data_IF_016501977752
#
_entry.id   IF_016501977752
#
_cell.length_a   1.000
_cell.length_b   1.000
_cell.length_c   1.000
_cell.angle_alpha   90.00
_cell.angle_beta   90.00
_cell.angle_gamma   90.00
#
_symmetry.space_group_name_H-M   'P 1'
#
loop_
_entity.id
_entity.type
_entity.pdbx_description
1 polymer ?
#
# COMPACT_ATOMS: atom_id res chain seq x y z
N UNK A 1 9.74 10.04 16.18
CA UNK A 1 9.02 8.57 15.84
C UNK A 1 9.53 8.04 14.30
N UNK A 2 9.53 6.69 14.32
CA UNK A 2 10.38 5.66 13.49
C UNK A 2 9.33 5.71 12.36
N UNK A 3 9.41 5.90 11.42
CA UNK A 3 8.41 5.09 10.51
C UNK A 3 9.51 4.58 9.28
N UNK A 4 8.67 3.56 8.10
CA UNK A 4 9.19 2.90 7.26
C UNK A 4 8.80 3.13 5.83
N UNK A 5 9.66 3.23 4.78
CA UNK A 5 9.09 2.86 3.31
C UNK A 5 8.64 1.93 2.84
N UNK A 6 6.97 1.88 2.29
CA UNK A 6 6.71 0.42 1.67
C UNK A 6 6.80 0.76 -0.20
N UNK A 7 6.83 -0.25 -0.46
CA UNK A 7 6.14 0.04 -2.02
C UNK A 7 5.21 -0.96 -2.35
N UNK A 8 4.02 -0.64 -2.92
CA UNK A 8 2.91 -1.45 -3.27
C UNK A 8 2.82 -1.29 -4.76
N UNK A 9 3.01 -2.07 -5.37
CA UNK A 9 3.14 -2.58 -6.72
C UNK A 9 1.09 -3.25 -7.11
N UNK A 10 0.44 -1.75 -7.70
CA UNK A 10 -0.57 -1.91 -8.10
C UNK A 10 -1.01 -2.85 -9.51
N UNK A 11 -1.58 -4.01 -8.88
CA UNK A 11 -1.89 -5.26 -9.86
C UNK A 11 -2.73 -4.64 -10.96
N UNK A 12 -3.46 -3.85 -10.72
CA UNK A 12 -4.30 -3.25 -12.44
C UNK A 12 -4.15 -2.36 -13.07
N UNK A 13 -2.78 -1.68 -12.89
CA UNK A 13 -1.90 -0.70 -13.46
C UNK A 13 -0.68 -0.56 -13.79
N UNK A 14 0.04 -1.87 -13.01
CA UNK A 14 0.94 -1.91 -12.77
C UNK A 14 2.23 -1.05 -12.05
N UNK A 15 1.60 0.74 -11.78
CA UNK A 15 1.55 0.95 -10.88
C UNK A 15 2.47 1.14 -9.73
N UNK A 16 3.69 2.09 -9.41
CA UNK A 16 4.47 1.60 -7.72
C UNK A 16 3.16 2.38 -6.96
N UNK A 17 3.01 2.44 -5.47
CA UNK A 17 2.58 3.55 -4.84
C UNK A 17 3.85 3.36 -3.67
N UNK A 18 4.31 4.67 -3.41
CA UNK A 18 5.27 4.23 -2.28
C UNK A 18 4.19 5.23 -1.00
N UNK A 19 4.43 4.24 0.24
CA UNK A 19 3.90 4.59 1.32
C UNK A 19 4.69 4.84 2.51
N UNK A 20 4.46 5.97 3.72
CA UNK A 20 4.90 6.36 4.52
C UNK A 20 4.52 5.52 5.77
N UNK A 21 4.54 4.42 6.91
CA UNK A 21 3.81 3.82 7.74
C UNK A 21 4.77 4.02 8.68
N UNK A 22 4.03 4.51 9.79
CA UNK A 22 4.62 4.38 11.66
C UNK A 22 4.99 2.82 11.82
N UNK A 23 6.65 2.95 12.80
CA UNK A 23 6.79 1.72 13.14
C UNK A 23 5.49 1.76 14.08
N UNK A 24 5.19 0.07 14.10
CA UNK A 24 4.34 -0.65 14.72
C UNK A 24 2.80 -0.47 14.35
N UNK A 25 2.21 -0.30 12.74
CA UNK A 25 1.11 -0.10 12.46
C UNK A 25 1.26 -1.32 11.04
N UNK A 26 0.17 -1.99 11.16
CA UNK A 26 0.34 -2.63 9.84
C UNK A 26 -0.10 -2.73 8.99
N UNK A 27 0.64 -2.99 7.61
CA UNK A 27 1.04 -2.76 6.97
C UNK A 27 -0.65 -2.74 6.18
N UNK A 28 -1.33 -3.90 5.92
CA UNK A 28 -2.45 -4.18 5.75
C UNK A 28 -3.84 -3.51 6.42
N UNK A 29 -3.59 -2.78 7.97
CA UNK A 29 -4.45 -1.88 8.36
C UNK A 29 -4.40 -0.40 7.91
N UNK A 30 -2.73 -0.11 7.37
CA UNK A 30 -2.56 1.11 6.44
C UNK A 30 -2.83 1.63 5.37
N UNK A 31 -2.75 0.29 4.49
CA UNK A 31 -3.57 0.27 3.03
C UNK A 31 -4.95 0.06 2.85
N UNK A 32 -5.67 -0.75 4.00
CA UNK A 32 -6.96 -0.18 3.99
C UNK A 32 -7.56 0.85 3.56
N UNK A 33 -8.50 1.13 2.57
CA UNK A 33 -9.34 1.88 1.93
C UNK A 33 -8.05 2.87 1.14
N UNK A 34 -7.17 2.48 1.01
CA UNK A 34 -6.09 3.85 0.42
C UNK A 34 -6.05 3.34 -1.46
N UNK A 35 -5.91 4.43 -2.21
CA UNK A 35 -6.70 4.08 -3.42
C UNK A 35 -5.30 4.07 -3.84
N UNK A 36 -4.61 3.65 -5.11
CA UNK A 36 -3.76 3.57 -6.00
C UNK A 36 -3.44 5.27 -6.69
N UNK A 37 -2.60 5.87 -6.64
CA UNK A 37 -2.27 7.51 -7.45
C UNK A 37 -2.80 6.96 -8.50
N UNK A 38 -2.42 6.14 -9.33
CA UNK A 38 -2.23 6.30 -10.91
C UNK A 38 -3.93 5.43 -11.18
N UNK A 39 -4.38 4.57 -11.14
CA UNK A 39 -5.75 4.12 -11.48
C UNK A 39 -7.18 4.10 -10.55
N UNK A 40 -6.91 4.86 -9.50
CA UNK A 40 -7.80 5.03 -8.08
C UNK A 40 -8.46 3.49 -7.57
N UNK A 41 -8.19 2.61 -7.85
CA UNK A 41 -8.48 1.17 -7.75
C UNK A 41 -7.61 0.90 -6.23
N UNK A 42 -8.75 -0.02 -5.59
CA UNK A 42 -8.41 0.10 -3.84
C UNK A 42 -6.59 -0.92 -3.83
N UNK A 43 -6.19 0.31 -2.73
CA UNK A 43 -4.75 -0.63 -2.60
C UNK A 43 -5.60 -2.16 -1.77
N UNK A 44 -5.06 -2.98 -2.04
CA UNK A 44 -5.36 -4.44 -1.42
C UNK A 44 -3.79 -5.33 -1.15
N UNK A 45 -3.52 -5.64 0.04
CA UNK A 45 -1.92 -6.35 0.17
C UNK A 45 -2.85 -7.82 -0.55
N UNK A 46 -1.95 -7.90 -1.41
CA UNK A 46 -2.22 -9.53 -1.99
C UNK A 46 -1.23 -10.74 -1.62
N UNK A 47 -2.63 -11.02 -0.59
CA UNK A 47 -2.22 -12.59 0.28
C UNK A 47 -1.85 -13.54 -1.30
N UNK A 48 -1.46 -14.22 -1.84
CA UNK A 48 -1.33 -14.80 -2.53
C UNK A 48 -1.73 -16.18 -2.13
N UNK A 49 -3.03 -17.02 -1.79
CA UNK A 49 -3.16 -18.17 -1.42
C UNK A 49 -1.98 -19.50 -1.95
#
# INVERSE_FOLDING_TARGET
>A
MQTYKIEINCWNCHGTNDFVIPKGTLVKVFVEGKKCVHCGCLVREYNNP
#
